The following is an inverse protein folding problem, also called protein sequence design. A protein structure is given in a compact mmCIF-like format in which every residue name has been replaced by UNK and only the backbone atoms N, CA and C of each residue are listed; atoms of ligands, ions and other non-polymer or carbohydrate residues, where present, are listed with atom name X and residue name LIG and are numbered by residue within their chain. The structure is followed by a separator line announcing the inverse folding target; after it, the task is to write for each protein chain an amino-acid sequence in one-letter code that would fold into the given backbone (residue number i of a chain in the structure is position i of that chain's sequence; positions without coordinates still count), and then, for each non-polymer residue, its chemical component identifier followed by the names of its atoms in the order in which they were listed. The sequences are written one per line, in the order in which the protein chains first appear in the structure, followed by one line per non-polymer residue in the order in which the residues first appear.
data_IF_583996209461
#
_entry.id   IF_583996209461
#
_cell.length_a   1.000
_cell.length_b   1.000
_cell.length_c   1.000
_cell.angle_alpha   90.00
_cell.angle_beta   90.00
_cell.angle_gamma   90.00
#
_symmetry.space_group_name_H-M   'P 1'
#
loop_
_entity.id
_entity.type
_entity.pdbx_description
1 polymer ?
#
# COMPACT_ATOMS: atom_id res chain seq x y z
N UNK A 1 2.46 49.65 -32.88
CA UNK A 1 1.52 48.95 -32.55
C UNK A 1 0.79 48.07 -33.26
N UNK A 2 0.23 46.79 -33.08
CA UNK A 2 -0.86 46.16 -33.77
C UNK A 2 -2.20 46.60 -32.68
N UNK A 3 -3.36 46.59 -33.95
CA UNK A 3 -4.71 46.96 -33.84
C UNK A 3 -5.42 45.89 -32.70
N UNK A 4 -6.06 46.01 -31.51
CA UNK A 4 -6.79 45.11 -30.92
C UNK A 4 -8.58 45.05 -32.26
N UNK A 5 -7.91 43.26 -32.88
CA UNK A 5 -9.14 42.59 -33.57
C UNK A 5 -9.99 42.45 -32.47
N UNK A 6 -11.77 42.72 -33.17
CA UNK A 6 -12.51 42.98 -32.42
C UNK A 6 -13.02 41.62 -31.76
N UNK A 7 -13.51 41.68 -30.11
CA UNK A 7 -13.96 39.89 -30.15
C UNK A 7 -15.13 39.30 -30.78
N UNK A 8 -15.71 40.70 -31.71
CA UNK A 8 -17.04 40.21 -32.49
C UNK A 8 -16.74 39.32 -33.59
N UNK A 9 -15.67 38.75 -34.07
CA UNK A 9 -15.57 38.05 -35.41
C UNK A 9 -15.16 36.64 -34.61
N UNK A 10 -15.45 36.29 -33.07
CA UNK A 10 -15.38 34.95 -32.82
C UNK A 10 -16.59 34.24 -32.47
N UNK A 11 -18.07 34.89 -32.72
CA UNK A 11 -19.27 34.62 -32.42
C UNK A 11 -19.94 33.90 -33.46
N UNK A 12 -19.48 34.15 -35.20
CA UNK A 12 -20.04 33.84 -36.24
C UNK A 12 -19.65 31.94 -36.64
N UNK A 13 -19.74 31.21 -35.14
CA UNK A 13 -19.51 29.36 -35.95
C UNK A 13 -21.51 29.20 -36.61
N UNK A 14 -21.45 29.33 -37.56
CA UNK A 14 -22.40 28.84 -38.43
C UNK A 14 -23.13 27.40 -38.19
N UNK A 15 -23.70 27.04 -36.64
CA UNK A 15 -24.46 26.28 -36.58
C UNK A 15 -24.99 25.26 -37.49
N UNK A 16 -24.63 24.02 -37.86
CA UNK A 16 -25.77 23.11 -38.52
C UNK A 16 -27.11 23.65 -38.95
N UNK A 17 -28.20 23.90 -39.65
CA UNK A 17 -29.26 24.33 -39.58
C UNK A 17 -30.45 23.38 -38.80
N UNK A 18 -29.82 22.00 -38.58
CA UNK A 18 -30.76 21.07 -37.90
C UNK A 18 -30.45 20.92 -36.74
N UNK A 19 -29.42 21.78 -36.01
CA UNK A 19 -29.56 21.94 -34.70
C UNK A 19 -29.92 22.80 -34.07
N UNK A 20 -31.36 22.31 -33.15
CA UNK A 20 -32.12 23.92 -31.84
C UNK A 20 -30.34 24.46 -30.75
N UNK A 21 -30.79 25.23 -30.73
CA UNK A 21 -30.00 25.77 -29.23
C UNK A 21 -30.23 25.04 -28.30
N UNK A 22 -31.77 24.85 -27.97
CA UNK A 22 -32.34 23.87 -26.90
C UNK A 22 -31.82 23.12 -26.85
N UNK A 23 -31.44 22.18 -27.90
CA UNK A 23 -30.93 20.82 -27.64
C UNK A 23 -29.27 20.79 -27.04
N UNK A 24 -28.61 21.75 -28.20
CA UNK A 24 -27.09 22.29 -27.66
C UNK A 24 -27.08 22.79 -25.99
N UNK A 25 -28.19 23.25 -25.63
CA UNK A 25 -28.24 23.89 -23.75
C UNK A 25 -28.72 22.81 -22.97
N UNK A 26 -29.78 21.76 -23.59
CA UNK A 26 -29.83 20.33 -22.58
C UNK A 26 -28.72 19.28 -22.91
N UNK A 27 -27.98 19.57 -24.07
CA UNK A 27 -26.43 18.39 -23.72
C UNK A 27 -25.72 18.73 -22.84
N UNK A 28 -25.05 20.50 -22.90
CA UNK A 28 -24.32 20.82 -22.09
C UNK A 28 -24.93 21.22 -20.85
N UNK A 29 -26.39 21.21 -20.35
CA UNK A 29 -26.53 20.71 -18.98
C UNK A 29 -26.46 19.53 -18.35
N UNK A 30 -27.13 18.49 -19.15
CA UNK A 30 -26.72 17.25 -18.71
C UNK A 30 -25.38 16.92 -18.33
N UNK A 31 -24.40 17.10 -19.17
CA UNK A 31 -22.87 16.86 -19.04
C UNK A 31 -22.19 17.86 -17.78
N UNK A 32 -23.20 18.89 -17.55
CA UNK A 32 -22.41 19.30 -16.20
C UNK A 32 -23.08 19.10 -15.17
N UNK A 33 -24.23 18.44 -14.83
CA UNK A 33 -25.25 17.87 -13.84
C UNK A 33 -24.05 16.47 -14.35
N UNK A 34 -23.81 15.88 -14.83
CA UNK A 34 -23.17 14.33 -15.03
C UNK A 34 -21.32 14.91 -14.50
N UNK A 35 -20.69 15.71 -14.59
CA UNK A 35 -19.78 16.56 -14.54
C UNK A 35 -19.68 16.37 -12.97
N UNK A 36 -21.17 17.00 -12.28
CA UNK A 36 -20.97 17.86 -10.87
C UNK A 36 -21.52 16.38 -9.92
N UNK A 37 -22.17 15.61 -10.36
CA UNK A 37 -22.44 14.32 -9.58
C UNK A 37 -21.01 13.26 -9.48
N UNK A 38 -20.20 13.66 -10.45
CA UNK A 38 -18.83 12.84 -10.27
C UNK A 38 -17.92 13.30 -9.20
N UNK A 39 -18.18 14.62 -9.13
CA UNK A 39 -16.96 15.49 -8.00
C UNK A 39 -17.87 15.32 -7.01
N UNK A 40 -18.96 15.56 -6.94
CA UNK A 40 -19.62 14.95 -5.58
C UNK A 40 -19.35 13.54 -5.17
N UNK A 41 -19.61 12.84 -5.90
CA UNK A 41 -19.18 11.33 -5.67
C UNK A 41 -17.58 10.87 -4.96
N UNK A 42 -16.27 12.06 -5.83
CA UNK A 42 -14.89 12.22 -5.85
C UNK A 42 -14.42 12.47 -4.38
N UNK A 43 -15.43 13.59 -3.98
CA UNK A 43 -15.48 14.20 -2.52
C UNK A 43 -15.53 13.23 -1.55
N UNK A 44 -17.20 12.17 -1.65
CA UNK A 44 -17.58 11.49 -0.38
C UNK A 44 -16.58 10.30 -0.09
N UNK A 45 -15.80 9.81 -1.24
CA UNK A 45 -14.86 8.56 -1.31
C UNK A 45 -13.47 9.38 -0.83
N UNK A 46 -12.71 10.21 -0.70
CA UNK A 46 -12.14 11.07 0.10
C UNK A 46 -12.09 11.14 0.98
N UNK A 47 -13.71 11.52 2.04
CA UNK A 47 -13.87 11.68 3.73
C UNK A 47 -13.85 9.65 4.24
N UNK A 48 -14.30 9.28 3.31
CA UNK A 48 -14.22 7.52 3.60
C UNK A 48 -13.44 7.36 3.91
N UNK A 49 -12.23 7.54 2.88
CA UNK A 49 -11.20 7.02 2.89
C UNK A 49 -9.89 7.65 3.74
N UNK A 50 -10.20 9.18 4.09
CA UNK A 50 -9.32 9.67 5.37
C UNK A 50 -10.15 9.45 6.59
N UNK A 51 -11.19 8.26 7.22
CA UNK A 51 -11.86 8.05 7.83
C UNK A 51 -11.10 6.67 8.47
N UNK A 52 -11.49 5.86 7.28
CA UNK A 52 -10.50 4.33 7.58
C UNK A 52 -9.44 4.20 7.15
N UNK A 53 -8.58 4.97 6.91
CA UNK A 53 -7.40 4.77 6.14
C UNK A 53 -6.36 4.29 7.15
N UNK A 54 -6.33 3.79 8.07
CA UNK A 54 -5.49 3.05 8.71
C UNK A 54 -5.73 1.09 8.27
N UNK A 55 -6.91 1.12 7.75
CA UNK A 55 -7.61 -0.31 8.55
C UNK A 55 -7.74 -1.06 7.08
N UNK A 56 -7.77 -0.36 6.29
CA UNK A 56 -7.35 -1.41 3.97
C UNK A 56 -6.62 -0.17 3.29
N UNK A 57 -5.14 -0.85 2.75
CA UNK A 57 -3.98 -0.22 1.94
C UNK A 57 -4.68 -0.87 0.57
N UNK A 58 -5.48 -1.37 0.04
CA UNK A 58 -6.18 -2.00 -0.84
C UNK A 58 -7.31 -0.90 -1.66
N UNK A 59 -8.24 -0.66 -0.43
CA UNK A 59 -9.07 0.52 -0.96
C UNK A 59 -8.32 1.87 -0.86
N UNK A 60 -6.95 1.66 -0.59
CA UNK A 60 -6.55 3.19 -0.65
C UNK A 60 -5.69 3.29 -2.28
N UNK A 61 -5.03 1.50 -2.76
CA UNK A 61 -4.52 1.67 -4.20
C UNK A 61 -5.53 1.57 -4.75
N UNK A 62 -6.64 1.44 -4.52
CA UNK A 62 -7.86 1.20 -5.62
C UNK A 62 -8.36 2.41 -6.07
N UNK A 63 -8.58 3.48 -4.84
CA UNK A 63 -8.64 4.95 -4.79
C UNK A 63 -8.12 5.72 -5.18
N UNK A 64 -6.08 5.64 -5.44
CA UNK A 64 -5.38 6.09 -5.93
C UNK A 64 -5.72 6.45 -7.60
N UNK A 65 -6.07 5.06 -8.22
CA UNK A 65 -5.68 4.53 -9.16
C UNK A 65 -7.36 5.20 -9.84
N UNK A 66 -8.61 5.07 -9.46
CA UNK A 66 -9.74 5.93 -9.65
C UNK A 66 -9.50 7.40 -10.03
N UNK A 67 -9.59 7.97 -8.90
CA UNK A 67 -8.47 9.53 -8.96
C UNK A 67 -7.83 9.93 -10.04
N UNK A 68 -6.34 8.77 -10.71
CA UNK A 68 -6.36 8.97 -11.86
C UNK A 68 -7.14 9.06 -12.76
N UNK A 69 -7.55 8.03 -12.99
CA UNK A 69 -8.59 7.59 -14.50
C UNK A 69 -9.47 8.58 -14.07
N UNK A 70 -9.99 9.68 -13.16
CA UNK A 70 -10.99 10.68 -13.25
C UNK A 70 -9.81 11.78 -14.01
N UNK A 71 -9.23 12.01 -13.39
CA UNK A 71 -8.01 13.48 -13.86
C UNK A 71 -7.52 13.25 -15.38
N UNK A 72 -7.38 11.76 -15.52
CA UNK A 72 -6.91 11.47 -17.42
C UNK A 72 -8.29 11.71 -18.28
N UNK A 73 -9.66 11.40 -17.42
CA UNK A 73 -10.99 11.69 -18.69
C UNK A 73 -11.12 12.85 -18.55
N UNK A 74 -10.93 14.09 -17.23
CA UNK A 74 -11.12 15.53 -17.01
C UNK A 74 -9.68 15.93 -18.58
N UNK A 75 -8.48 15.33 -18.67
CA UNK A 75 -7.92 15.82 -19.95
C UNK A 75 -8.28 15.99 -21.06
N UNK A 76 -9.08 13.79 -21.27
CA UNK A 76 -9.46 13.95 -22.75
C UNK A 76 -10.63 14.49 -22.99
N UNK A 77 -11.28 15.27 -21.81
CA UNK A 77 -12.44 16.37 -22.13
C UNK A 77 -12.25 17.51 -22.44
N UNK A 78 -11.14 17.79 -21.91
CA UNK A 78 -10.99 19.03 -21.76
C UNK A 78 -10.52 19.83 -22.87
N UNK A 79 -9.66 18.68 -23.63
CA UNK A 79 -9.29 18.83 -25.69
C UNK A 79 -10.17 18.58 -26.35
N UNK A 80 -11.63 17.52 -25.85
CA UNK A 80 -12.68 17.52 -26.75
C UNK A 80 -13.32 18.46 -26.88
N UNK A 81 -13.60 19.21 -26.46
CA UNK A 81 -14.34 19.87 -26.31
C UNK A 81 -13.56 21.31 -26.60
N UNK A 82 -12.88 21.05 -27.85
CA UNK A 82 -12.33 22.18 -28.44
C UNK A 82 -11.47 23.39 -28.12
N UNK A 83 -10.57 22.89 -26.56
CA UNK A 83 -9.06 23.40 -26.41
C UNK A 83 -8.35 22.91 -26.53
N UNK A 84 -7.13 23.46 -27.39
CA UNK A 84 -6.32 22.81 -28.38
C UNK A 84 -5.11 22.53 -27.18
N UNK A 85 -4.96 22.99 -25.96
CA UNK A 85 -4.07 22.34 -24.99
C UNK A 85 -5.16 22.50 -23.38
N UNK A 86 -4.86 21.33 -22.53
CA UNK A 86 -5.03 21.05 -21.44
C UNK A 86 -4.56 22.37 -20.65
N UNK A 87 -5.46 23.38 -19.60
CA UNK A 87 -5.04 24.21 -18.82
C UNK A 87 -3.66 23.65 -18.09
N UNK A 88 -2.66 24.82 -17.94
CA UNK A 88 -1.35 24.44 -17.34
C UNK A 88 -1.62 24.31 -15.99
N UNK A 89 -2.56 24.75 -14.89
CA UNK A 89 -3.14 23.91 -13.70
C UNK A 89 -3.94 22.64 -13.66
N UNK A 90 -4.23 22.59 -15.01
CA UNK A 90 -5.03 20.92 -15.06
C UNK A 90 -4.08 19.51 -15.29
N UNK A 91 -2.73 20.18 -16.03
CA UNK A 91 -1.67 19.34 -16.40
C UNK A 91 -0.89 19.26 -15.21
N UNK A 92 -0.41 20.20 -14.50
CA UNK A 92 0.43 20.04 -12.79
C UNK A 92 -0.59 19.44 -11.62
N UNK A 93 -1.54 19.18 -11.98
CA UNK A 93 -2.43 18.79 -10.82
C UNK A 93 -2.53 17.23 -11.14
N UNK A 94 -2.55 16.39 -12.39
CA UNK A 94 -2.47 15.67 -13.29
C UNK A 94 -1.22 15.06 -12.61
N UNK A 95 0.26 16.19 -13.42
CA UNK A 95 1.50 15.68 -12.92
C UNK A 95 1.77 15.12 -11.15
N UNK A 96 1.03 15.85 -10.67
CA UNK A 96 1.34 15.83 -8.83
C UNK A 96 0.75 14.44 -8.23
N UNK A 97 -0.34 14.50 -8.74
CA UNK A 97 -1.35 13.41 -8.10
C UNK A 97 -1.08 11.80 -8.51
N UNK A 98 -0.06 11.97 -9.98
CA UNK A 98 0.38 10.78 -10.64
C UNK A 98 1.48 10.72 -10.09
N UNK A 99 2.52 11.65 -9.56
CA UNK A 99 3.52 11.07 -8.86
C UNK A 99 3.36 10.65 -7.70
N UNK A 100 2.63 11.23 -6.59
CA UNK A 100 2.26 10.37 -6.10
C UNK A 100 1.61 9.39 -5.83
N UNK A 101 0.76 8.89 -6.64
CA UNK A 101 0.08 7.35 -7.10
C UNK A 101 1.22 7.05 -6.94
N UNK A 102 2.43 6.81 -8.51
CA UNK A 102 3.53 5.85 -8.74
C UNK A 102 4.20 5.45 -7.37
N UNK A 103 4.78 6.63 -6.33
CA UNK A 103 5.49 6.55 -4.65
C UNK A 103 4.83 5.44 -4.05
N UNK A 104 3.40 5.50 -4.01
CA UNK A 104 2.53 5.06 -3.00
C UNK A 104 2.67 3.56 -3.94
N UNK A 105 2.16 3.06 -4.46
CA UNK A 105 2.15 1.85 -5.53
C UNK A 105 3.70 1.39 -5.41
N UNK A 106 4.55 2.15 -6.13
CA UNK A 106 6.01 1.76 -5.55
C UNK A 106 6.27 1.22 -4.94
N UNK A 107 6.08 1.84 -3.27
CA UNK A 107 6.18 1.49 -1.78
C UNK A 107 5.98 0.66 -1.88
N UNK A 108 4.07 0.53 -1.58
CA UNK A 108 3.46 -0.62 -1.40
C UNK A 108 4.10 -2.16 -1.94
N UNK A 109 4.25 -2.25 -3.28
CA UNK A 109 5.17 -2.74 -4.10
C UNK A 109 6.53 -3.27 -3.74
N UNK A 110 7.48 -2.57 -2.91
CA UNK A 110 8.26 -2.76 -2.68
C UNK A 110 8.07 -3.00 -0.83
N UNK A 111 7.07 -3.22 -0.47
CA UNK A 111 7.31 -3.27 0.63
C UNK A 111 6.69 -4.72 0.99
N UNK A 112 5.60 -5.24 -0.28
CA UNK A 112 5.74 -6.66 -0.12
C UNK A 112 6.64 -7.01 -0.98
N UNK A 113 7.66 -7.09 -1.71
CA UNK A 113 8.68 -7.44 -2.27
C UNK A 113 10.03 -7.16 -1.38
N UNK A 114 10.18 -6.43 -0.02
CA UNK A 114 10.82 -6.43 0.27
C UNK A 114 10.84 -6.94 1.64
N UNK A 115 9.66 -7.41 2.28
CA UNK A 115 8.95 -8.38 3.32
C UNK A 115 9.27 -9.72 2.75
N UNK A 116 9.23 -10.15 1.58
CA UNK A 116 9.11 -11.43 0.87
C UNK A 116 10.84 -11.49 0.64
N UNK A 117 11.83 -10.85 0.86
CA UNK A 117 13.52 -10.56 0.63
C UNK A 117 14.29 -10.23 1.75
N UNK A 118 14.12 -9.88 2.59
CA UNK A 118 14.65 -8.79 3.62
C UNK A 118 13.96 -9.42 4.70
N UNK A 119 14.55 -10.21 5.82
CA UNK A 119 13.90 -10.81 7.02
C UNK A 119 14.52 -9.46 7.88
N UNK A 120 15.51 -8.30 7.46
CA UNK A 120 16.53 -7.54 8.25
C UNK A 120 15.02 -5.83 8.51
N UNK A 121 14.40 -6.23 8.93
CA UNK A 121 12.88 -5.86 9.21
C UNK A 121 12.93 -4.45 10.07
N UNK A 122 13.36 -3.16 9.70
CA UNK A 122 13.12 -1.86 10.72
C UNK A 122 12.49 -0.75 10.13
N UNK A 123 11.67 -0.86 8.98
CA UNK A 123 10.74 -0.04 8.67
C UNK A 123 9.04 -0.25 8.30
N UNK A 124 8.57 -1.22 9.26
CA UNK A 124 7.19 -1.77 8.70
C UNK A 124 6.71 -0.99 10.10
N UNK A 125 5.31 -1.00 10.61
CA UNK A 125 5.20 -0.53 11.77
C UNK A 125 3.55 -0.94 12.40
N UNK A 126 3.05 -1.58 11.21
CA UNK A 126 1.57 -1.88 11.37
C UNK A 126 1.27 -3.39 10.53
N UNK A 127 1.96 -3.20 9.40
CA UNK A 127 1.64 -4.49 8.77
C UNK A 127 2.34 -5.84 8.87
N UNK A 128 3.34 -5.79 9.99
CA UNK A 128 3.76 -7.41 10.17
C UNK A 128 3.41 -8.17 11.17
N UNK A 129 2.20 -7.68 12.16
CA UNK A 129 2.00 -8.73 12.80
C UNK A 129 0.65 -9.42 12.53
N UNK A 130 0.27 -9.13 11.25
CA UNK A 130 -1.31 -10.13 10.52
C UNK A 130 -0.45 -10.46 9.72
N UNK A 131 0.48 -10.11 8.74
CA UNK A 131 1.41 -10.75 7.25
C UNK A 131 2.34 -11.40 7.63
N UNK A 132 3.02 -11.56 8.47
CA UNK A 132 4.43 -12.57 9.00
C UNK A 132 3.99 -13.42 9.63
N UNK A 133 4.91 -14.65 9.35
CA UNK A 133 4.91 -15.70 10.22
C UNK A 133 6.63 -16.04 10.41
N UNK A 134 6.83 -16.71 11.45
CA UNK A 134 8.30 -17.44 11.91
C UNK A 134 8.27 -18.56 10.83
N UNK A 135 9.97 -18.69 10.41
CA UNK A 135 10.38 -20.00 9.93
C UNK A 135 10.73 -20.92 10.13
N UNK A 136 11.08 -20.89 10.93
CA UNK A 136 11.62 -21.47 11.91
C UNK A 136 10.39 -22.36 12.69
N UNK A 137 10.28 -24.06 13.09
CA UNK A 137 9.64 -24.35 13.82
C UNK A 137 8.92 -24.04 15.12
N UNK A 138 8.01 -23.83 15.36
CA UNK A 138 7.11 -23.65 16.19
C UNK A 138 7.54 -23.78 18.19
N UNK A 139 7.99 -23.13 19.07
CA UNK A 139 8.41 -23.25 20.08
C UNK A 139 7.30 -24.63 20.79
N UNK A 140 7.56 -25.70 21.01
CA UNK A 140 6.32 -26.82 21.57
C UNK A 140 6.40 -26.53 23.21
N UNK A 141 7.91 -26.45 23.76
CA UNK A 141 8.48 -26.32 25.19
C UNK A 141 9.38 -24.84 25.68
N UNK A 142 9.43 -25.16 26.47
CA UNK A 142 10.19 -23.79 27.34
C UNK A 142 11.88 -24.04 27.46
N UNK A 143 12.42 -25.27 27.07
CA UNK A 143 13.59 -26.21 27.47
C UNK A 143 14.73 -25.13 27.69
N UNK A 144 14.90 -24.83 28.62
CA UNK A 144 16.36 -23.59 28.45
C UNK A 144 16.23 -21.90 27.98
N UNK A 145 14.31 -22.09 28.13
CA UNK A 145 14.36 -20.65 27.87
C UNK A 145 13.90 -20.22 28.98
N UNK A 146 13.37 -21.41 30.19
CA UNK A 146 12.51 -20.73 31.38
C UNK A 146 12.66 -21.60 32.55
N UNK A 147 11.75 -21.71 33.28
CA UNK A 147 12.02 -22.88 33.99
C UNK A 147 10.66 -22.76 35.22
N UNK A 148 10.12 -23.85 35.70
CA UNK A 148 8.95 -23.52 36.43
C UNK A 148 8.97 -23.55 37.61
N UNK A 149 8.13 -22.47 38.32
CA UNK A 149 8.00 -22.37 39.67
C UNK A 149 6.96 -22.40 40.33
N UNK A 150 7.08 -22.56 41.64
CA UNK A 150 5.68 -22.40 42.50
C UNK A 150 5.22 -21.58 42.98
N UNK A 151 3.83 -22.03 43.04
CA UNK A 151 3.24 -20.70 43.27
C UNK A 151 3.14 -19.11 44.08
N UNK A 152 3.52 -20.13 45.22
CA UNK A 152 4.10 -18.98 46.37
C UNK A 152 5.21 -18.22 45.95
N UNK A 153 6.20 -18.54 44.92
CA UNK A 153 7.40 -17.56 43.71
C UNK A 153 7.08 -17.00 42.68
N UNK A 154 5.24 -16.65 42.06
CA UNK A 154 4.64 -15.83 41.41
C UNK A 154 4.19 -14.64 42.23
N UNK A 155 3.99 -13.34 41.19
CA UNK A 155 3.18 -12.33 41.47
C UNK A 155 1.61 -12.46 41.40
N UNK A 156 0.43 -11.94 41.65
CA UNK A 156 -0.81 -11.73 41.98
C UNK A 156 -1.17 -12.95 40.46
N UNK A 157 -0.56 -12.14 39.07
CA UNK A 157 -1.54 -12.30 37.73
C UNK A 157 -0.57 -12.68 36.70
N UNK A 158 -0.63 -12.90 35.59
CA UNK A 158 0.01 -13.38 34.55
C UNK A 158 0.74 -12.25 33.77
N UNK A 159 1.47 -11.61 33.07
CA UNK A 159 1.86 -10.32 32.59
C UNK A 159 1.80 -10.16 31.40
N UNK A 160 0.84 -11.37 30.75
CA UNK A 160 0.25 -11.29 29.45
C UNK A 160 -0.75 -11.33 29.37
N UNK A 161 -1.85 -12.00 29.83
CA UNK A 161 -3.45 -12.37 29.89
C UNK A 161 -3.96 -11.25 30.59
N UNK A 162 -3.07 -11.10 31.65
CA UNK A 162 -3.69 -10.59 33.20
C UNK A 162 -4.62 -12.05 34.25
N UNK A 163 -4.45 -13.22 34.00
CA UNK A 163 -5.52 -13.75 34.75
C UNK A 163 -4.35 -14.63 35.74
N UNK A 164 -5.31 -14.95 36.79
CA UNK A 164 -4.65 -15.82 37.75
C UNK A 164 -4.18 -17.16 37.37
N UNK A 165 -3.05 -17.48 38.60
CA UNK A 165 -2.23 -18.63 38.15
C UNK A 165 -2.97 -20.08 38.47
N UNK A 166 -3.05 -20.85 38.00
CA UNK A 166 -3.96 -22.43 37.92
C UNK A 166 -3.15 -23.47 37.44
N UNK A 167 -4.26 -24.68 37.30
CA UNK A 167 -3.07 -25.62 36.83
C UNK A 167 -3.10 -25.51 35.32
N UNK A 168 -4.32 -25.33 34.68
CA UNK A 168 -3.95 -24.54 33.42
C UNK A 168 -2.83 -23.43 33.15
N UNK A 169 -2.48 -22.77 34.13
CA UNK A 169 -1.74 -21.20 33.91
C UNK A 169 -0.86 -21.26 34.63
N UNK A 170 0.25 -22.24 34.35
CA UNK A 170 1.78 -22.57 35.18
C UNK A 170 2.56 -21.62 35.27
N UNK A 171 3.22 -21.05 36.16
CA UNK A 171 4.16 -19.81 36.24
C UNK A 171 5.40 -20.49 35.78
N UNK A 172 5.96 -19.78 34.90
CA UNK A 172 7.23 -20.19 34.03
C UNK A 172 8.20 -19.16 34.75
N UNK A 173 9.25 -18.65 34.95
CA UNK A 173 10.13 -17.99 35.03
C UNK A 173 11.38 -17.47 34.23
N UNK A 174 11.60 -16.77 33.81
CA UNK A 174 12.74 -16.13 32.54
C UNK A 174 13.79 -15.72 33.39
N UNK A 175 15.24 -16.03 32.31
CA UNK A 175 16.64 -15.66 32.70
C UNK A 175 16.51 -14.02 33.36
N UNK A 176 15.58 -13.12 33.03
CA UNK A 176 15.23 -12.09 33.51
C UNK A 176 14.66 -11.72 35.10
N UNK A 177 14.52 -13.00 35.66
CA UNK A 177 13.85 -12.97 36.82
C UNK A 177 12.17 -13.05 36.38
N UNK A 178 11.83 -12.26 36.12
CA UNK A 178 10.41 -12.29 35.89
C UNK A 178 9.42 -13.55 35.20
N UNK A 179 8.46 -13.19 35.75
CA UNK A 179 7.16 -15.04 35.51
C UNK A 179 6.55 -14.37 34.47
N UNK A 180 6.13 -15.81 33.91
CA UNK A 180 5.31 -15.29 32.90
C UNK A 180 4.45 -17.02 32.68
N UNK A 181 2.68 -17.29 32.24
CA UNK A 181 2.47 -18.60 32.23
C UNK A 181 3.00 -19.37 30.58
N UNK A 182 2.99 -20.61 31.27
CA UNK A 182 3.68 -21.58 30.18
C UNK A 182 3.38 -21.18 28.67
N UNK A 183 1.87 -21.46 28.60
CA UNK A 183 1.58 -21.12 27.42
C UNK A 183 1.20 -19.46 26.84
N UNK A 184 1.06 -18.41 27.89
CA UNK A 184 0.96 -17.31 26.67
C UNK A 184 2.56 -17.04 26.69
N UNK A 185 3.96 -17.31 27.34
CA UNK A 185 4.77 -17.29 26.86
C UNK A 185 5.17 -18.07 25.45
N UNK A 186 4.74 -19.36 25.51
CA UNK A 186 4.64 -20.02 24.15
C UNK A 186 4.27 -19.35 23.42
N UNK A 187 2.81 -18.58 23.22
CA UNK A 187 2.36 -17.67 22.12
C UNK A 187 2.95 -16.59 21.64
N UNK A 188 3.61 -15.88 22.90
CA UNK A 188 4.39 -15.00 23.03
C UNK A 188 5.69 -15.19 22.08
N UNK A 189 6.67 -16.29 22.27
CA UNK A 189 7.70 -16.47 21.99
C UNK A 189 7.26 -17.21 20.16
N UNK A 190 6.09 -18.19 20.09
CA UNK A 190 5.61 -18.55 18.53
C UNK A 190 4.94 -17.04 17.98
N UNK A 191 4.32 -15.93 18.00
CA UNK A 191 3.82 -14.61 17.58
C UNK A 191 5.19 -14.13 16.37
N UNK A 192 4.55 -13.43 15.70
CA UNK A 192 5.68 -12.88 14.83
C UNK A 192 6.02 -11.69 14.80
N UNK A 193 5.57 -10.73 15.73
CA UNK A 193 5.90 -9.75 16.30
C UNK A 193 7.40 -9.32 16.50
N UNK A 194 8.21 -8.30 16.09
CA UNK A 194 9.80 -8.03 16.40
C UNK A 194 10.05 -8.17 18.05
N UNK A 195 9.27 -8.27 18.79
CA UNK A 195 9.66 -8.30 20.79
C UNK A 195 9.71 -9.65 21.08
N UNK A 196 9.02 -10.80 20.25
CA UNK A 196 8.75 -12.08 20.86
C UNK A 196 9.67 -12.37 21.25
N UNK A 197 10.96 -12.29 21.44
CA UNK A 197 12.59 -12.63 21.78
C UNK A 197 12.46 -12.26 22.82
N UNK A 198 11.87 -11.36 23.64
CA UNK A 198 11.87 -10.63 24.68
C UNK A 198 10.71 -10.73 25.45
N UNK A 199 11.34 -10.47 26.68
CA UNK A 199 10.37 -10.34 28.36
C UNK A 199 9.80 -9.18 28.22
N UNK A 200 8.31 -9.49 27.68
CA UNK A 200 6.95 -7.91 27.82
C UNK A 200 7.57 -7.16 28.75
N UNK A 201 8.08 -7.68 30.20
CA UNK A 201 7.57 -6.86 31.51
C UNK A 201 9.09 -5.87 31.52
N UNK A 202 10.25 -6.22 30.70
CA UNK A 202 11.31 -6.02 30.87
C UNK A 202 12.72 -5.81 29.82
N UNK A 203 11.78 -5.96 28.63
CA UNK A 203 12.47 -6.29 27.52
C UNK A 203 13.79 -6.67 27.44
N UNK A 204 14.49 -7.18 28.15
CA UNK A 204 15.43 -8.61 28.35
C UNK A 204 15.46 -9.43 26.95
N UNK A 205 16.32 -10.05 26.59
CA UNK A 205 16.18 -10.66 25.58
C UNK A 205 16.10 -12.46 25.94
N UNK A 206 15.10 -13.25 25.60
CA UNK A 206 14.85 -14.24 26.53
C UNK A 206 15.56 -15.37 25.38
N UNK A 207 15.75 -15.36 24.03
CA UNK A 207 15.71 -16.69 22.88
C UNK A 207 16.39 -15.31 21.83
N UNK A 208 16.73 -16.50 20.60
CA UNK A 208 17.46 -15.74 19.48
C UNK A 208 16.22 -14.83 18.66
N UNK A 209 16.47 -13.96 18.08
CA UNK A 209 15.26 -13.98 16.89
C UNK A 209 14.76 -14.92 16.25
N UNK A 210 13.76 -15.54 16.18
CA UNK A 210 13.16 -16.18 15.07
C UNK A 210 13.51 -15.30 13.43
N UNK A 211 13.74 -16.03 12.61
CA UNK A 211 13.59 -15.80 11.07
C UNK A 211 12.25 -15.81 10.31
N UNK A 212 11.80 -14.56 10.12
CA UNK A 212 10.31 -14.38 9.50
C UNK A 212 10.17 -13.64 8.10
N UNK A 213 9.32 -14.89 7.99
CA UNK A 213 9.08 -14.08 6.30
C UNK A 213 7.50 -13.88 6.08
N UNK A 214 6.63 -13.13 5.31
CA UNK A 214 5.17 -13.09 4.90
C UNK A 214 4.72 -13.85 4.70
N UNK A 215 3.21 -14.24 5.21
CA UNK A 215 2.54 -15.73 5.06
C UNK A 215 2.48 -15.69 3.30
N UNK A 216 2.77 -17.10 2.66
CA UNK A 216 2.52 -17.06 1.43
C UNK A 216 1.21 -16.76 1.00
N UNK A 217 0.13 -17.19 1.41
CA UNK A 217 -1.24 -16.81 0.57
C UNK A 217 -1.40 -15.03 1.21
N UNK A 218 -1.16 -14.44 2.35
CA UNK A 218 -1.49 -13.19 2.51
C UNK A 218 -0.65 -12.23 0.65
N UNK A 219 0.50 -12.69 0.30
CA UNK A 219 1.44 -11.91 -0.54
C UNK A 219 0.48 -12.80 -1.61
N UNK A 220 0.18 -13.89 -2.62
CA UNK A 220 -0.30 -14.50 -3.57
C UNK A 220 -1.98 -13.64 -3.72
N UNK A 221 -2.82 -13.44 -2.60
CA UNK A 221 -3.87 -12.66 -2.80
C UNK A 221 -3.67 -11.24 -3.44
N UNK A 222 -2.45 -10.94 -2.72
CA UNK A 222 -2.41 -9.25 -2.90
C UNK A 222 -0.99 -9.06 -4.64
N UNK A 223 -0.65 -10.61 -5.11
CA UNK A 223 0.16 -10.07 -6.13
C UNK A 223 -0.78 -9.44 -7.88
N UNK A 224 -1.84 -10.34 -7.80
CA UNK A 224 -2.70 -10.22 -8.77
C UNK A 224 -3.03 -8.54 -8.94
N UNK A 225 -3.84 -8.21 -7.47
CA UNK A 225 -4.30 -7.00 -7.43
C UNK A 225 -2.55 -5.93 -7.60
N UNK A 226 -1.84 -5.81 -7.30
CA UNK A 226 -0.38 -5.15 -7.35
C UNK A 226 -0.26 -5.26 -9.21
N UNK A 227 -0.30 -6.05 -10.01
CA UNK A 227 0.02 -6.63 -11.00
C UNK A 227 -1.23 -5.55 -12.29
N UNK A 228 -2.80 -6.14 -11.51
CA UNK A 228 -3.73 -5.09 -12.11
C UNK A 228 -3.67 -3.61 -11.88
N UNK A 229 -2.84 -2.75 -10.54
CA UNK A 229 -2.71 -1.42 -10.42
C UNK A 229 -1.36 -1.21 -11.12
N UNK A 230 -0.32 -1.74 -11.50
CA UNK A 230 1.18 -1.68 -12.55
C UNK A 230 0.48 -1.33 -13.85
N UNK A 231 -0.19 -2.11 -14.46
CA UNK A 231 -0.78 -2.42 -16.03
C UNK A 231 -1.61 -1.42 -16.20
N UNK A 232 -2.70 -0.97 -15.15
CA UNK A 232 -2.98 0.76 -15.04
C UNK A 232 -2.29 1.49 -15.33
N UNK A 233 -1.93 1.68 -14.30
CA UNK A 233 -0.63 2.49 -14.56
C UNK A 233 0.23 2.58 -16.16
N UNK A 234 1.05 1.63 -16.21
CA UNK A 234 1.53 1.39 -17.39
C UNK A 234 0.18 1.95 -19.03
N UNK A 235 -0.54 1.74 -18.58
CA UNK A 235 -1.69 2.34 -19.75
C UNK A 235 -1.91 3.74 -19.50
N UNK A 236 -2.01 4.25 -18.50
CA UNK A 236 -1.83 6.04 -18.28
C UNK A 236 -1.25 6.40 -18.71
N UNK A 237 0.61 5.88 -18.71
CA UNK A 237 1.49 6.37 -18.81
C UNK A 237 1.90 6.56 -20.68
N UNK A 238 1.54 5.19 -21.08
CA UNK A 238 0.96 5.11 -22.53
C UNK A 238 0.76 6.17 -23.06
N UNK A 239 -0.40 6.63 -23.10
CA UNK A 239 -1.19 7.73 -23.27
C UNK A 239 -0.86 8.87 -23.37
N UNK A 240 -0.57 9.14 -21.63
CA UNK A 240 -0.06 10.41 -20.83
C UNK A 240 1.49 11.26 -21.33
N UNK A 241 2.42 10.35 -21.20
CA UNK A 241 3.88 10.50 -20.98
C UNK A 241 4.18 11.91 -20.71
N UNK A 242 4.17 11.81 -19.10
CA UNK A 242 4.43 12.85 -18.21
C UNK A 242 5.88 13.11 -18.52
N UNK A 243 5.90 14.60 -18.63
CA UNK A 243 7.61 15.15 -18.71
C UNK A 243 8.36 14.89 -17.40
N UNK A 244 8.03 15.19 -16.32
CA UNK A 244 8.31 15.45 -15.40
C UNK A 244 9.31 14.05 -14.40
N UNK A 245 7.83 12.83 -14.44
CA UNK A 245 8.62 11.72 -13.86
C UNK A 245 9.52 10.82 -14.83
N UNK A 246 10.43 10.51 -14.06
CA UNK A 246 11.47 9.42 -14.40
C UNK A 246 10.78 8.27 -14.75
N UNK A 247 9.82 7.75 -15.60
CA UNK A 247 8.76 6.84 -15.91
C UNK A 247 9.81 5.76 -16.15
N UNK A 248 9.96 5.72 -17.29
CA UNK A 248 10.71 5.02 -17.78
C UNK A 248 11.70 4.14 -17.55
N UNK A 249 12.32 4.22 -16.15
CA UNK A 249 13.27 3.53 -14.89
C UNK A 249 12.21 2.98 -14.22
N UNK A 250 11.08 3.53 -14.06
CA UNK A 250 9.76 3.01 -13.19
C UNK A 250 9.45 1.59 -13.81
N UNK A 251 8.70 2.25 -15.14
CA UNK A 251 8.30 1.16 -16.06
C UNK A 251 9.36 -0.18 -16.37
N UNK A 252 10.68 0.03 -16.83
CA UNK A 252 11.47 -0.84 -16.70
C UNK A 252 11.69 -1.92 -15.45
N UNK A 253 11.91 -0.86 -14.20
CA UNK A 253 11.88 -1.82 -13.06
C UNK A 253 10.77 -2.76 -12.70
N UNK A 254 9.27 -1.72 -12.92
CA UNK A 254 7.99 -3.16 -12.78
C UNK A 254 8.34 -4.10 -13.80
N UNK A 255 8.25 -3.66 -15.40
CA UNK A 255 8.46 -4.81 -16.03
C UNK A 255 9.48 -5.75 -15.86
N UNK A 256 10.80 -5.90 -15.08
CA UNK A 256 12.11 -6.63 -14.91
C UNK A 256 11.47 -7.28 -13.70
N UNK A 257 10.34 -7.02 -13.05
CA UNK A 257 10.28 -7.20 -11.64
C UNK A 257 8.67 -8.36 -11.84
N UNK A 258 8.11 -8.08 -12.45
CA UNK A 258 6.63 -8.31 -12.96
C UNK A 258 6.72 -9.32 -13.85
N UNK A 259 7.29 -9.53 -14.83
CA UNK A 259 7.47 -10.50 -15.69
C UNK A 259 8.53 -12.09 -14.46
N UNK A 260 9.44 -11.67 -13.91
CA UNK A 260 10.36 -12.73 -13.00
C UNK A 260 9.01 -13.17 -12.21
N UNK A 261 8.12 -12.72 -11.72
CA UNK A 261 7.16 -12.93 -10.42
C UNK A 261 5.62 -14.27 -10.87
N UNK A 262 5.97 -13.52 -12.46
CA UNK A 262 5.11 -14.43 -13.62
C UNK A 262 5.90 -15.89 -13.79
N UNK A 263 7.27 -15.57 -14.29
CA UNK A 263 8.00 -17.04 -14.55
C UNK A 263 8.28 -17.70 -13.78
N UNK A 264 8.37 -17.66 -12.39
CA UNK A 264 8.77 -18.17 -11.31
C UNK A 264 8.05 -18.00 -9.77
N UNK A 265 7.18 -18.13 -9.42
CA UNK A 265 6.44 -17.73 -7.96
C UNK A 265 6.87 -18.59 -6.91
N UNK A 266 7.69 -19.96 -7.38
CA UNK A 266 8.11 -21.02 -6.52
C UNK A 266 9.27 -21.31 -5.61
N UNK A 267 10.28 -21.35 -6.61
CA UNK A 267 11.42 -21.15 -5.97
C UNK A 267 12.13 -20.54 -5.00
N UNK A 268 11.75 -18.74 -5.31
CA UNK A 268 12.53 -17.95 -4.41
C UNK A 268 13.43 -17.72 -4.79
N UNK A 269 14.51 -18.24 -6.20
CA UNK A 269 15.76 -18.41 -6.91
C UNK A 269 16.14 -16.52 -7.19
N UNK A 270 15.12 -15.80 -7.23
CA UNK A 270 15.39 -14.61 -7.55
C UNK A 270 15.63 -13.55 -6.62
N UNK A 271 15.73 -13.89 -5.25
CA UNK A 271 15.80 -13.88 -4.21
C UNK A 271 17.98 -13.23 -4.15
N UNK A 272 18.81 -14.30 -4.43
CA UNK A 272 20.12 -14.58 -5.01
C UNK A 272 20.58 -13.38 -5.70
N UNK A 273 19.83 -12.84 -6.67
CA UNK A 273 19.84 -11.83 -7.78
C UNK A 273 19.93 -10.28 -7.01
N UNK A 274 19.09 -9.99 -5.67
CA UNK A 274 18.93 -8.78 -5.21
C UNK A 274 20.27 -8.47 -4.29
N UNK A 275 20.14 -9.39 -3.64
CA UNK A 275 21.69 -8.93 -2.66
C UNK A 275 22.80 -8.16 -3.12
N UNK A 276 23.24 -8.61 -4.58
CA UNK A 276 24.13 -7.32 -4.90
C UNK A 276 24.08 -6.23 -5.61
N UNK A 277 22.75 -6.40 -5.72
CA UNK A 277 22.41 -4.79 -6.80
C UNK A 277 22.08 -3.23 -5.82
N UNK A 278 22.66 -3.66 -5.43
CA UNK A 278 22.87 -2.38 -3.73
C UNK A 278 22.50 -0.81 -5.20
N UNK A 279 21.36 -0.21 -5.56
CA UNK A 279 20.81 1.17 -5.78
C UNK A 279 21.83 2.02 -4.82
N UNK A 280 23.00 2.33 -5.40
CA UNK A 280 24.21 3.90 -5.43
C UNK A 280 23.14 4.70 -5.85
N UNK A 281 22.68 5.17 -4.86
CA UNK A 281 22.51 6.78 -4.94
C UNK A 281 23.18 7.54 -6.06
N UNK A 282 23.05 7.97 -6.94
CA UNK A 282 23.37 9.26 -7.65
C UNK A 282 22.64 10.40 -7.84
#
# INVERSE_FOLDING_TARGET
MRSPKSHQALLTCDLPTNLSLDIIVKELSDVLIKKHKTVVAFNAVIEYHKEHRSQNRVESLAFLLWRLRALARQLETDCTFGVEEPTPRAVKNFEDATHKTVNYIYNEFNQVCNATFNANSNHFTEWEETVMENTDPDIENLDGIATEVLLTQANDACPICLEDWGSEHVPFKLKCGHIAGYFCLITWLNSAARTSNRCVSCRFQISKERPRRPKPDEVQDRLPLLFTLLEELYYIFGRYKPKRCRWPRWLKFVEDNVRFLREDPQTGAWAAGYGTRTFRRR
#
